data_IF_457783782783
#
_entry.id   IF_457783782783
#
_cell.length_a   1.000
_cell.length_b   1.000
_cell.length_c   1.000
_cell.angle_alpha   90.00
_cell.angle_beta   90.00
_cell.angle_gamma   90.00
#
_symmetry.space_group_name_H-M   'P 1'
#
loop_
_entity.id
_entity.type
_entity.pdbx_description
1 polymer ?
#
# COMPACT_ATOMS: atom_id res chain seq x y z
N UNK A 1 -55.10 -30.20 -30.53
CA UNK A 1 -54.29 -30.73 -30.46
C UNK A 1 -52.44 -29.56 -30.04
N UNK A 2 -52.43 -28.48 -30.21
CA UNK A 2 -51.80 -26.97 -30.59
C UNK A 2 -51.89 -26.58 -29.20
N UNK A 3 -53.09 -26.30 -28.70
CA UNK A 3 -53.12 -25.40 -27.23
C UNK A 3 -52.37 -26.29 -26.01
N UNK A 4 -53.11 -27.32 -26.36
CA UNK A 4 -52.22 -28.18 -25.00
C UNK A 4 -50.91 -28.50 -25.18
N UNK A 5 -49.87 -28.66 -26.32
CA UNK A 5 -48.54 -28.26 -26.36
C UNK A 5 -48.09 -27.00 -26.07
N UNK A 6 -48.76 -25.73 -26.10
CA UNK A 6 -48.46 -24.64 -25.65
C UNK A 6 -48.58 -24.88 -24.16
N UNK A 7 -49.48 -24.97 -23.50
CA UNK A 7 -50.13 -24.93 -22.08
C UNK A 7 -48.65 -26.03 -21.47
N UNK A 8 -48.01 -26.92 -22.08
CA UNK A 8 -47.57 -27.63 -21.28
C UNK A 8 -45.86 -26.74 -21.14
N UNK A 9 -45.37 -26.63 -22.74
CA UNK A 9 -44.64 -25.60 -22.85
C UNK A 9 -44.64 -24.41 -22.00
N UNK A 10 -45.48 -23.49 -21.75
CA UNK A 10 -45.45 -22.89 -21.03
C UNK A 10 -45.13 -23.09 -19.28
N UNK A 11 -45.71 -24.00 -19.19
CA UNK A 11 -45.47 -24.02 -17.64
C UNK A 11 -44.31 -25.19 -17.13
N UNK A 12 -43.67 -26.13 -18.57
CA UNK A 12 -42.21 -26.04 -18.05
C UNK A 12 -41.70 -24.78 -17.90
N UNK A 13 -41.67 -24.00 -18.55
CA UNK A 13 -40.63 -22.62 -19.14
C UNK A 13 -41.23 -21.82 -17.47
N UNK A 14 -42.32 -21.73 -16.85
CA UNK A 14 -42.59 -21.26 -15.38
C UNK A 14 -41.98 -22.07 -14.20
N UNK A 15 -41.80 -23.42 -14.55
CA UNK A 15 -40.79 -24.20 -13.18
C UNK A 15 -39.82 -24.08 -13.61
N UNK A 16 -39.09 -23.62 -14.37
CA UNK A 16 -37.75 -23.71 -15.11
C UNK A 16 -36.77 -21.76 -14.46
N UNK A 17 -38.17 -20.96 -14.39
CA UNK A 17 -37.54 -19.95 -14.03
C UNK A 17 -37.48 -19.63 -12.77
N UNK A 18 -37.56 -19.92 -11.99
CA UNK A 18 -37.15 -19.99 -10.53
C UNK A 18 -35.61 -20.56 -10.66
N UNK A 19 -35.41 -21.46 -11.13
CA UNK A 19 -34.03 -22.50 -11.03
C UNK A 19 -32.74 -21.04 -11.55
N UNK A 20 -33.21 -20.45 -12.40
CA UNK A 20 -32.66 -19.47 -13.25
C UNK A 20 -32.30 -18.30 -12.44
N UNK A 21 -32.96 -17.54 -11.21
CA UNK A 21 -33.17 -16.88 -10.67
C UNK A 21 -32.93 -17.03 -9.22
N UNK A 22 -32.28 -18.70 -8.73
CA UNK A 22 -31.20 -18.85 -7.73
C UNK A 22 -29.73 -18.86 -7.54
N UNK A 23 -29.62 -17.78 -8.55
CA UNK A 23 -28.01 -17.73 -8.45
C UNK A 23 -27.93 -16.57 -7.53
N UNK A 24 -26.69 -16.42 -6.61
CA UNK A 24 -25.83 -15.31 -5.63
C UNK A 24 -26.96 -15.27 -4.28
N UNK A 25 -26.55 -16.29 -3.74
CA UNK A 25 -26.62 -16.40 -2.37
C UNK A 25 -25.02 -16.39 -1.52
N UNK A 26 -24.14 -16.02 -2.36
CA UNK A 26 -22.33 -15.83 -1.59
C UNK A 26 -22.35 -14.89 -1.84
N UNK A 27 -22.90 -13.38 -1.55
CA UNK A 27 -22.16 -12.32 -1.75
C UNK A 27 -21.98 -11.81 0.08
N UNK A 28 -20.75 -11.53 0.56
CA UNK A 28 -20.57 -11.00 1.88
C UNK A 28 -20.92 -9.31 1.91
N UNK A 29 -21.63 -9.32 2.99
CA UNK A 29 -21.75 -7.70 3.02
C UNK A 29 -21.21 -7.31 3.41
N UNK A 30 -21.21 -5.94 2.43
CA UNK A 30 -19.61 -5.38 2.20
C UNK A 30 -19.48 -4.37 3.58
N UNK A 31 -21.15 -4.62 4.29
CA UNK A 31 -20.60 -3.98 5.91
C UNK A 31 -19.99 -5.20 7.01
N UNK A 32 -19.68 -6.29 6.63
CA UNK A 32 -19.03 -7.30 7.10
C UNK A 32 -17.55 -7.64 6.79
N UNK A 33 -17.06 -6.75 6.44
CA UNK A 33 -16.06 -6.97 5.45
C UNK A 33 -14.99 -5.25 6.85
N UNK A 34 -14.02 -5.63 7.29
CA UNK A 34 -12.73 -4.40 7.82
C UNK A 34 -11.82 -3.84 6.11
N UNK A 35 -12.20 -3.24 5.34
CA UNK A 35 -11.18 -3.00 3.97
C UNK A 35 -10.21 -2.48 4.86
N UNK A 36 -9.17 -3.21 4.59
CA UNK A 36 -7.21 -2.38 4.93
C UNK A 36 -6.97 -1.90 3.94
N UNK A 37 -6.73 -0.44 3.87
CA UNK A 37 -5.89 0.05 2.90
C UNK A 37 -4.57 -0.02 2.99
N UNK A 38 -3.70 0.35 3.90
CA UNK A 38 -2.50 0.00 4.22
C UNK A 38 -2.17 -0.90 5.59
N UNK A 39 -0.99 -1.90 5.60
CA UNK A 39 -0.43 -2.68 6.55
C UNK A 39 0.93 -2.50 6.66
N UNK A 40 1.28 -2.73 7.92
CA UNK A 40 2.48 -2.32 8.50
C UNK A 40 2.83 -3.73 8.89
N UNK A 41 4.32 -3.80 8.70
CA UNK A 41 5.13 -5.09 9.80
C UNK A 41 5.98 -4.84 10.37
N UNK A 42 6.22 -4.95 12.01
CA UNK A 42 7.28 -4.80 12.41
C UNK A 42 7.53 -5.88 13.62
N UNK A 43 8.97 -5.99 13.54
CA UNK A 43 9.69 -6.84 14.20
C UNK A 43 9.22 -6.72 15.87
N UNK A 44 8.91 -8.26 16.72
CA UNK A 44 8.19 -7.64 18.05
C UNK A 44 9.25 -8.69 18.61
N UNK A 45 9.25 -8.74 19.93
CA UNK A 45 10.13 -9.79 21.09
C UNK A 45 10.16 -10.95 20.80
N UNK A 46 10.98 -12.28 20.96
CA UNK A 46 10.73 -13.59 20.73
C UNK A 46 10.74 -13.90 19.52
N UNK A 47 10.77 -13.20 18.55
CA UNK A 47 10.60 -13.64 16.83
C UNK A 47 9.45 -13.49 16.63
N UNK A 48 8.63 -13.01 17.29
CA UNK A 48 7.32 -12.41 16.88
C UNK A 48 7.18 -11.49 15.85
N UNK A 49 5.97 -10.57 15.27
CA UNK A 49 5.30 -9.85 14.57
C UNK A 49 4.35 -9.33 15.46
N UNK A 50 4.61 -7.50 15.03
CA UNK A 50 3.64 -6.98 15.20
C UNK A 50 2.91 -6.50 13.62
N UNK A 51 1.85 -6.58 13.44
CA UNK A 51 1.02 -5.92 12.28
C UNK A 51 -0.07 -4.94 12.69
N UNK A 52 0.21 -4.00 11.94
CA UNK A 52 -1.14 -2.65 12.02
C UNK A 52 -1.34 -2.65 10.95
N UNK A 53 -2.80 -2.28 11.07
CA UNK A 53 -3.69 -2.38 9.50
C UNK A 53 -4.31 -1.06 9.89
N UNK A 54 -4.34 -0.01 8.89
CA UNK A 54 -5.21 1.04 8.92
C UNK A 54 -6.50 0.81 7.99
N UNK A 55 -7.34 1.24 8.47
CA UNK A 55 -8.33 0.29 7.76
C UNK A 55 -9.84 1.11 7.59
N UNK A 56 -10.85 0.94 6.62
CA UNK A 56 -12.28 2.24 6.36
C UNK A 56 -13.14 1.74 7.58
N UNK A 57 -13.21 2.42 8.55
CA UNK A 57 -14.09 2.35 9.44
C UNK A 57 -15.66 2.38 9.45
N UNK A 58 -15.87 2.38 8.47
CA UNK A 58 -17.72 2.32 7.68
C UNK A 58 -18.49 3.46 8.18
N UNK A 59 -18.29 4.70 8.77
CA UNK A 59 -18.88 5.66 9.10
C UNK A 59 -19.14 6.66 8.07
N UNK A 60 -18.25 6.40 7.35
CA UNK A 60 -18.38 7.95 5.57
C UNK A 60 -19.65 7.53 5.13
N UNK A 61 -20.24 7.01 4.80
CA UNK A 61 -21.34 6.60 3.64
C UNK A 61 -22.06 7.90 4.03
N UNK A 62 -22.07 8.45 5.17
CA UNK A 62 -23.32 9.91 5.35
C UNK A 62 -22.73 11.06 5.24
N UNK A 63 -21.28 11.34 5.03
CA UNK A 63 -20.69 12.51 4.64
C UNK A 63 -20.50 12.91 3.01
N UNK A 64 -21.10 12.40 2.11
CA UNK A 64 -20.99 12.56 0.66
C UNK A 64 -22.59 13.48 0.27
N UNK A 65 -23.37 13.15 1.24
CA UNK A 65 -24.55 13.64 0.65
C UNK A 65 -24.86 14.74 1.90
N UNK A 66 -24.58 16.41 1.64
CA UNK A 66 -25.05 17.59 1.95
C UNK A 66 -25.67 17.80 3.04
N UNK A 67 -25.91 17.86 4.24
CA UNK A 67 -26.52 18.65 5.25
C UNK A 67 -25.94 19.03 6.50
N UNK A 68 -25.68 20.40 6.62
CA UNK A 68 -25.05 20.92 7.87
C UNK A 68 -25.93 20.88 9.02
N UNK A 69 -24.73 20.15 10.18
CA UNK A 69 -25.46 20.21 11.38
C UNK A 69 -26.36 19.29 12.38
N UNK A 70 -25.40 18.57 12.86
CA UNK A 70 -25.35 17.90 14.44
C UNK A 70 -24.29 17.48 15.06
N UNK A 71 -24.08 18.19 16.65
CA UNK A 71 -23.28 17.90 17.27
C UNK A 71 -23.84 16.75 18.11
N UNK A 72 -23.41 15.48 17.95
CA UNK A 72 -23.96 14.53 18.79
C UNK A 72 -22.52 14.09 19.52
N UNK A 73 -22.39 14.46 21.20
CA UNK A 73 -21.70 14.07 22.28
C UNK A 73 -21.24 12.75 22.02
N UNK A 74 -20.27 12.21 22.11
CA UNK A 74 -19.50 11.04 21.89
C UNK A 74 -19.24 10.51 23.75
N UNK A 75 -20.37 9.65 23.76
CA UNK A 75 -19.83 8.99 25.35
C UNK A 75 -18.14 8.14 24.61
N UNK A 76 -17.69 8.45 25.74
CA UNK A 76 -15.92 7.40 26.07
C UNK A 76 -16.38 6.33 26.29
N UNK A 77 -15.14 6.00 25.00
CA UNK A 77 -14.86 4.61 24.55
C UNK A 77 -13.12 5.08 24.16
N UNK A 78 -12.24 4.77 25.25
CA UNK A 78 -10.84 5.01 25.25
C UNK A 78 -10.44 3.62 24.12
N UNK A 79 -9.44 3.84 23.38
CA UNK A 79 -8.66 2.81 23.08
C UNK A 79 -9.08 2.65 21.81
N UNK A 80 -9.57 3.41 20.66
CA UNK A 80 -9.87 3.19 19.18
C UNK A 80 -8.88 4.33 18.57
N UNK A 81 -7.91 4.74 18.24
CA UNK A 81 -7.37 5.86 17.99
C UNK A 81 -7.66 6.41 16.51
N UNK A 82 -8.41 7.06 16.60
CA UNK A 82 -9.95 7.35 15.40
C UNK A 82 -8.80 8.49 15.11
N UNK A 83 -7.53 8.44 14.00
CA UNK A 83 -6.65 9.09 13.86
C UNK A 83 -6.71 9.75 12.34
N UNK A 84 -8.39 9.94 11.70
CA UNK A 84 -8.51 10.59 10.82
C UNK A 84 -10.14 10.34 10.69
N UNK A 85 -10.94 11.20 10.39
CA UNK A 85 -12.29 10.91 10.01
C UNK A 85 -12.99 10.00 9.31
N UNK A 86 -13.25 8.60 9.36
CA UNK A 86 -13.36 7.64 8.45
C UNK A 86 -12.54 6.70 8.22
N UNK A 87 -11.11 6.68 9.31
CA UNK A 87 -10.04 5.33 9.22
C UNK A 87 -9.90 4.95 11.05
N UNK A 88 -10.13 3.33 11.01
CA UNK A 88 -9.54 2.79 12.27
C UNK A 88 -8.06 2.20 12.01
N UNK A 89 -7.00 2.39 12.93
CA UNK A 89 -5.81 1.39 13.15
C UNK A 89 -5.81 0.49 14.21
N UNK A 90 -5.70 -0.69 14.34
CA UNK A 90 -5.63 -1.93 14.72
C UNK A 90 -4.05 -2.45 14.94
N UNK A 91 -3.94 -3.05 15.94
CA UNK A 91 -2.04 -3.80 16.10
C UNK A 91 -2.57 -4.70 16.46
N UNK A 92 -2.14 -6.10 16.13
CA UNK A 92 -1.59 -7.42 16.88
C UNK A 92 -0.16 -7.92 16.93
N UNK A 93 0.07 -8.68 18.09
CA UNK A 93 0.69 -9.14 17.98
C UNK A 93 1.06 -10.63 17.46
N UNK A 94 1.76 -11.73 16.66
CA UNK A 94 1.64 -12.94 17.03
C UNK A 94 3.10 -13.27 16.05
N UNK A 95 2.94 -14.65 16.36
CA UNK A 95 4.07 -15.77 15.54
C UNK A 95 4.37 -15.19 14.27
N UNK A 96 2.88 -15.11 13.72
CA UNK A 96 3.11 -15.04 11.91
C UNK A 96 1.77 -13.99 11.60
N UNK A 97 1.71 -13.88 10.65
CA UNK A 97 0.72 -12.35 9.75
C UNK A 97 -0.47 -12.96 9.97
N UNK A 98 -0.59 -14.19 9.78
CA UNK A 98 -1.83 -14.81 9.51
C UNK A 98 -2.51 -14.87 11.18
N UNK A 99 -1.79 -15.21 12.05
CA UNK A 99 -2.23 -15.44 13.13
C UNK A 99 -2.43 -13.75 13.86
N UNK A 100 -1.47 -13.19 13.48
CA UNK A 100 -1.95 -11.31 13.60
C UNK A 100 -3.75 -11.31 13.26
N UNK A 101 -3.41 -10.86 11.73
CA UNK A 101 -5.37 -10.82 11.52
C UNK A 101 -5.67 -11.61 11.63
N UNK A 102 -5.62 -12.86 12.03
CA UNK A 102 -7.19 -13.67 13.12
C UNK A 102 -6.97 -12.86 14.19
N UNK A 103 -6.15 -12.24 14.95
CA UNK A 103 -6.66 -11.90 16.60
C UNK A 103 -6.78 -10.30 16.20
N UNK A 104 -6.87 -9.62 14.89
CA UNK A 104 -7.31 -8.27 14.84
C UNK A 104 -9.11 -8.79 14.34
N UNK A 105 -9.30 -9.77 13.63
CA UNK A 105 -10.40 -10.01 13.54
C UNK A 105 -11.38 -10.71 14.56
N UNK A 106 -10.95 -11.05 15.52
CA UNK A 106 -11.36 -11.13 16.67
C UNK A 106 -11.86 -10.14 17.48
N UNK A 107 -11.35 -8.84 17.06
CA UNK A 107 -11.36 -7.37 18.03
C UNK A 107 -12.69 -6.70 17.26
N UNK A 108 -12.62 -7.51 16.29
CA UNK A 108 -14.20 -6.64 15.32
C UNK A 108 -14.87 -7.71 14.81
N UNK A 109 -16.73 -6.84 14.92
CA UNK A 109 -17.55 -7.81 14.48
C UNK A 109 -17.56 -7.84 12.75
N UNK A 110 -15.84 -7.62 12.49
CA UNK A 110 -15.71 -7.68 10.68
C UNK A 110 -15.36 -8.31 10.12
N UNK A 111 -14.94 -9.16 8.89
CA UNK A 111 -13.39 -9.74 8.92
C UNK A 111 -12.61 -8.96 7.95
N UNK A 112 -11.30 -9.00 7.95
CA UNK A 112 -10.12 -8.47 7.17
C UNK A 112 -10.10 -8.84 6.32
N UNK A 113 -10.39 -7.65 5.26
CA UNK A 113 -10.17 -7.82 3.93
C UNK A 113 -9.40 -7.20 3.20
N UNK A 114 -8.39 -7.58 2.74
CA UNK A 114 -7.05 -7.12 2.17
C UNK A 114 -7.06 -6.89 1.01
N UNK A 115 -8.49 -6.98 -0.21
CA UNK A 115 -8.92 -6.76 -1.48
C UNK A 115 -8.17 -5.23 -1.98
N UNK A 116 -8.48 -4.23 -0.78
CA UNK A 116 -8.27 -2.71 -0.77
C UNK A 116 -6.62 -2.27 -0.48
N UNK A 117 -6.04 -3.47 -0.04
CA UNK A 117 -4.29 -2.70 0.50
C UNK A 117 -3.71 -2.15 -0.63
N UNK A 118 -3.58 -0.90 -0.66
CA UNK A 118 -2.70 -0.05 -1.38
C UNK A 118 -1.01 -0.31 -0.91
N UNK A 119 -0.52 -0.76 0.19
CA UNK A 119 0.75 -0.57 0.58
C UNK A 119 0.87 -1.43 1.66
N UNK A 120 1.95 -2.16 1.78
CA UNK A 120 2.53 -2.51 2.87
C UNK A 120 4.27 -2.60 3.37
N UNK A 121 4.49 -1.84 4.42
CA UNK A 121 4.84 -1.20 5.34
C UNK A 121 6.00 -2.25 6.22
N UNK A 122 7.11 -2.55 5.89
CA UNK A 122 8.07 -2.95 6.43
C UNK A 122 9.21 -2.25 7.43
N UNK A 123 9.35 -2.40 8.54
CA UNK A 123 10.43 -1.48 9.20
C UNK A 123 11.73 -2.24 8.67
N UNK A 124 12.89 -0.77 8.32
CA UNK A 124 13.88 -1.66 7.92
C UNK A 124 14.55 -2.57 8.64
N UNK A 125 14.61 -2.69 9.80
CA UNK A 125 15.37 -3.78 11.18
C UNK A 125 14.96 -4.81 10.78
N UNK A 126 13.45 -4.96 10.44
CA UNK A 126 12.75 -6.22 9.83
C UNK A 126 13.34 -6.64 8.24
N UNK A 127 13.65 -5.63 7.45
CA UNK A 127 13.22 -5.82 5.80
C UNK A 127 15.17 -5.89 6.09
N UNK A 128 15.90 -5.77 7.29
CA UNK A 128 17.69 -6.07 6.97
C UNK A 128 17.44 -7.77 7.64
N UNK A 129 16.90 -8.49 7.72
CA UNK A 129 16.33 -9.97 8.23
C UNK A 129 16.44 -11.11 6.88
N UNK A 130 16.69 -12.14 6.89
CA UNK A 130 16.00 -12.90 6.16
C UNK A 130 14.32 -13.82 6.03
N UNK A 131 13.82 -12.88 6.91
CA UNK A 131 12.46 -13.20 7.07
C UNK A 131 11.16 -12.82 6.36
N UNK A 132 11.97 -11.24 5.21
CA UNK A 132 11.13 -10.19 4.35
C UNK A 132 10.50 -11.11 3.59
N UNK A 133 11.15 -11.83 2.73
CA UNK A 133 10.66 -12.93 1.75
C UNK A 133 9.34 -13.64 2.25
N UNK A 134 9.52 -14.38 3.73
CA UNK A 134 8.66 -15.21 3.50
C UNK A 134 7.21 -14.46 4.33
N UNK A 135 7.61 -13.03 5.24
CA UNK A 135 6.21 -12.50 5.26
C UNK A 135 5.87 -12.20 4.40
N UNK A 136 6.45 -11.54 3.24
CA UNK A 136 5.80 -11.04 1.97
C UNK A 136 4.75 -12.43 1.37
N UNK A 137 5.14 -13.64 1.14
CA UNK A 137 4.71 -14.73 0.58
C UNK A 137 3.11 -14.90 1.72
N UNK A 138 3.62 -14.93 3.09
CA UNK A 138 2.97 -15.34 4.03
C UNK A 138 1.21 -14.04 3.89
N UNK A 139 1.67 -12.96 3.57
CA UNK A 139 0.81 -11.69 3.08
C UNK A 139 -0.41 -12.09 1.71
N UNK A 140 0.58 -12.25 0.54
CA UNK A 140 0.64 -12.78 -1.22
C UNK A 140 -0.40 -13.99 -0.76
N UNK A 141 -0.08 -15.08 0.05
CA UNK A 141 -1.30 -16.37 0.52
C UNK A 141 -2.41 -15.79 0.79
N UNK A 142 -3.06 -14.81 1.68
CA UNK A 142 -4.07 -14.88 2.15
C UNK A 142 -5.28 -14.45 0.79
N UNK A 143 -6.05 -15.15 1.18
CA UNK A 143 -7.22 -14.83 0.18
C UNK A 143 -7.68 -13.48 -0.48
N UNK A 144 -7.56 -12.93 -1.67
CA UNK A 144 -8.07 -11.73 -2.02
C UNK A 144 -7.10 -10.48 -1.38
N UNK A 145 -5.83 -10.79 -1.11
CA UNK A 145 -4.99 -9.64 -0.78
C UNK A 145 -4.65 -9.44 -1.95
N UNK A 146 -4.55 -7.84 -2.40
CA UNK A 146 -4.34 -6.92 -3.20
C UNK A 146 -2.28 -7.58 -3.78
N UNK A 147 -2.28 -8.00 -5.04
CA UNK A 147 -1.01 -8.24 -5.10
C UNK A 147 -0.30 -6.86 -5.81
N UNK A 148 -1.13 -6.02 -6.44
CA UNK A 148 -0.32 -4.49 -7.13
C UNK A 148 0.20 -3.63 -5.39
N UNK A 149 -0.41 -4.38 -4.39
CA UNK A 149 -0.09 -3.54 -3.22
C UNK A 149 1.38 -3.08 -3.24
N UNK A 150 2.07 -1.75 -3.01
CA UNK A 150 3.36 -0.96 -3.02
C UNK A 150 3.58 -1.89 -1.90
N UNK A 151 5.08 -2.29 -2.36
CA UNK A 151 6.32 -2.89 -0.89
C UNK A 151 6.77 -1.47 -0.69
N UNK A 152 7.03 -1.36 0.84
CA UNK A 152 7.66 0.29 1.28
C UNK A 152 7.99 -0.34 2.55
N UNK A 153 9.79 0.46 2.52
CA UNK A 153 10.44 -0.18 3.62
C UNK A 153 10.18 1.39 4.24
N UNK A 154 10.81 1.36 6.12
CA UNK A 154 10.62 2.68 6.56
C UNK A 154 11.79 2.51 7.22
N UNK A 155 12.89 3.60 7.83
CA UNK A 155 13.48 3.70 8.57
C UNK A 155 12.60 3.63 10.38
N UNK A 156 11.47 3.86 10.23
CA UNK A 156 10.41 4.18 11.24
C UNK A 156 9.85 3.13 11.97
N UNK A 157 9.29 3.10 13.05
CA UNK A 157 8.76 2.22 12.97
C UNK A 157 7.40 2.04 12.02
N UNK A 158 7.01 1.24 11.66
CA UNK A 158 6.10 0.79 10.18
C UNK A 158 4.51 1.22 10.45
N UNK A 159 4.70 0.59 11.84
CA UNK A 159 3.00 1.46 12.34
C UNK A 159 2.81 2.48 12.84
N UNK A 160 4.14 3.07 13.22
CA UNK A 160 3.70 4.72 13.48
C UNK A 160 3.36 5.66 12.01
N UNK A 161 4.38 4.87 11.18
CA UNK A 161 4.16 5.31 9.83
C UNK A 161 2.85 5.51 9.23
N UNK A 162 2.11 4.17 8.91
CA UNK A 162 0.91 4.61 8.57
C UNK A 162 0.16 5.11 9.74
N UNK A 163 0.41 4.96 11.10
CA UNK A 163 -1.08 6.03 11.86
C UNK A 163 -0.75 7.70 11.58
N UNK A 164 0.43 8.19 11.05
CA UNK A 164 0.87 9.27 10.75
C UNK A 164 0.27 9.65 9.52
N UNK A 165 0.05 8.81 8.13
CA UNK A 165 -0.46 9.00 7.24
C UNK A 165 -1.68 9.41 6.99
N UNK A 166 -1.87 10.75 6.04
CA UNK A 166 -3.03 11.30 5.53
C UNK A 166 -3.07 11.52 4.17
N UNK A 167 -4.42 11.80 3.71
CA UNK A 167 -4.71 11.92 2.75
C UNK A 167 -4.53 13.50 2.50
N UNK A 168 -4.49 13.91 1.37
CA UNK A 168 -4.05 15.72 0.94
C UNK A 168 -5.53 15.15 0.22
N UNK A 169 -5.64 17.12 -0.48
CA UNK A 169 -6.05 17.47 -1.62
C UNK A 169 -7.76 16.59 -1.34
N UNK A 170 -8.21 16.32 -0.31
CA UNK A 170 -9.76 15.88 -0.54
C UNK A 170 -10.24 14.73 -1.40
N UNK A 171 -9.23 13.96 -1.10
CA UNK A 171 -9.16 12.36 -1.39
C UNK A 171 -9.41 11.63 -0.37
N UNK A 172 -9.94 10.29 -0.70
CA UNK A 172 -9.50 9.45 -0.18
C UNK A 172 -8.61 8.56 -0.11
N UNK A 173 -7.88 7.49 1.06
CA UNK A 173 -6.36 8.03 1.33
C UNK A 173 -5.97 6.69 0.19
N UNK A 174 -7.03 5.71 -0.11
CA UNK A 174 -6.76 4.80 -0.95
C UNK A 174 -6.42 5.13 -2.53
N UNK A 175 -7.32 6.14 -2.81
CA UNK A 175 -6.98 6.96 -4.10
C UNK A 175 -6.04 7.89 -3.93
N UNK A 176 -5.69 8.08 -2.57
CA UNK A 176 -4.44 9.68 -2.40
C UNK A 176 -3.54 8.49 -3.05
N UNK A 177 -3.21 7.18 -2.26
CA UNK A 177 -1.76 6.29 -2.41
C UNK A 177 -1.79 5.74 -3.74
N UNK A 178 -3.02 5.80 -3.99
CA UNK A 178 -2.89 4.94 -5.92
C UNK A 178 -2.00 5.61 -6.83
N UNK A 179 -2.93 6.96 -6.78
CA UNK A 179 -2.15 8.37 -7.74
C UNK A 179 -1.05 8.96 -7.23
N UNK A 180 -0.39 8.86 -5.65
CA UNK A 180 1.02 8.92 -5.74
C UNK A 180 1.68 7.98 -6.18
N UNK A 181 1.50 6.87 -5.87
CA UNK A 181 2.99 5.48 -6.49
C UNK A 181 2.94 5.94 -8.10
N UNK A 182 1.61 6.04 -8.65
CA UNK A 182 1.60 5.76 -9.93
C UNK A 182 2.66 7.23 -10.66
N UNK A 183 2.07 8.43 -9.69
CA UNK A 183 3.00 9.75 -10.08
C UNK A 183 4.24 9.62 -10.09
N UNK A 184 4.73 9.07 -8.84
CA UNK A 184 5.87 9.21 -8.23
C UNK A 184 6.73 7.78 -9.27
N UNK A 185 6.39 6.97 -9.68
CA UNK A 185 6.94 5.99 -10.68
C UNK A 185 7.44 6.96 -12.05
N UNK A 186 6.21 7.47 -12.18
CA UNK A 186 6.77 8.37 -13.61
C UNK A 186 7.46 9.22 -13.56
N UNK A 187 7.24 9.67 -12.34
CA UNK A 187 8.97 11.00 -11.76
C UNK A 187 10.05 9.97 -11.66
N UNK A 188 10.37 8.99 -11.70
CA UNK A 188 11.21 8.33 -11.86
C UNK A 188 12.26 8.60 -10.34
N UNK A 189 11.44 8.38 -9.61
CA UNK A 189 11.54 8.52 -8.04
C UNK A 189 12.01 7.53 -7.08
N UNK A 190 10.71 6.76 -7.29
CA UNK A 190 10.42 5.43 -6.97
C UNK A 190 11.20 4.50 -7.42
N UNK A 191 11.18 3.03 -7.34
CA UNK A 191 11.74 1.48 -8.15
C UNK A 191 10.44 1.46 -9.24
N UNK A 192 10.75 0.93 -10.38
CA UNK A 192 9.83 0.53 -10.98
C UNK A 192 9.05 -0.58 -10.80
N UNK A 193 7.73 -1.03 -10.52
CA UNK A 193 6.67 -1.29 -10.50
C UNK A 193 6.94 -2.24 -8.52
N UNK A 194 7.27 -1.60 -7.54
CA UNK A 194 7.62 -1.71 -6.62
C UNK A 194 5.83 -2.66 -5.73
N UNK A 195 5.15 -3.60 -6.32
CA UNK A 195 4.56 -3.92 -6.08
C UNK A 195 4.16 -5.62 -5.55
N UNK A 196 3.65 -5.93 -4.67
CA UNK A 196 3.96 -7.39 -3.74
C UNK A 196 4.60 -8.52 -4.71
N UNK A 197 3.62 -8.76 -5.97
CA UNK A 197 3.66 -9.65 -6.61
C UNK A 197 5.18 -9.67 -7.40
N UNK A 198 5.46 -8.86 -7.81
CA UNK A 198 6.98 -8.00 -8.39
C UNK A 198 8.39 -8.22 -7.40
N UNK A 199 7.88 -7.64 -6.33
CA UNK A 199 8.94 -7.65 -5.42
C UNK A 199 9.10 -9.15 -4.73
N UNK A 200 8.45 -9.97 -4.57
CA UNK A 200 8.65 -11.68 -4.39
C UNK A 200 9.20 -11.98 -5.38
N UNK A 201 8.65 -12.17 -6.60
CA UNK A 201 9.28 -12.51 -8.05
C UNK A 201 10.82 -12.65 -8.05
N UNK A 202 11.45 -11.10 -7.69
CA UNK A 202 12.10 -10.49 -7.90
C UNK A 202 13.27 -11.35 -6.28
N UNK A 203 12.84 -11.39 -5.59
CA UNK A 203 13.54 -11.85 -4.51
C UNK A 203 13.74 -13.71 -4.53
N UNK A 204 12.85 -14.27 -4.92
CA UNK A 204 13.01 -15.73 -5.58
C UNK A 204 14.30 -15.93 -6.86
N UNK A 205 14.60 -14.50 -7.41
CA UNK A 205 15.24 -14.81 -8.79
C UNK A 205 16.46 -15.23 -8.42
N UNK A 206 17.60 -15.67 -9.28
CA UNK A 206 18.69 -15.65 -8.98
C UNK A 206 19.40 -14.46 -10.08
N UNK A 207 18.70 -14.13 -10.73
CA UNK A 207 19.28 -13.09 -11.50
C UNK A 207 18.54 -12.14 -11.85
N UNK A 208 17.60 -11.38 -10.49
CA UNK A 208 17.79 -10.15 -10.64
C UNK A 208 17.42 -10.04 -8.91
N UNK A 209 17.86 -8.94 -8.47
CA UNK A 209 17.72 -8.26 -6.89
C UNK A 209 16.05 -7.17 -7.16
N UNK A 210 16.06 -7.32 -6.00
CA UNK A 210 14.05 -6.98 -5.68
C UNK A 210 14.75 -5.29 -5.11
N UNK A 211 13.88 -4.50 -5.71
CA UNK A 211 14.01 -3.21 -5.19
C UNK A 211 12.55 -2.75 -4.35
N UNK A 212 11.91 -2.21 -3.49
CA UNK A 212 11.24 -1.61 -2.45
C UNK A 212 11.16 -0.08 -2.75
N UNK A 213 10.19 0.62 -2.49
CA UNK A 213 10.15 1.73 -1.86
C UNK A 213 10.48 1.92 -0.82
N UNK A 214 11.42 3.00 -0.60
CA UNK A 214 11.74 3.37 0.74
C UNK A 214 11.46 4.68 0.66
N UNK A 215 10.59 5.12 2.46
CA UNK A 215 9.93 5.97 2.55
C UNK A 215 10.36 6.01 4.24
N UNK A 216 10.26 7.48 4.72
CA UNK A 216 10.17 7.95 6.56
C UNK A 216 9.23 9.15 6.14
N UNK A 217 9.05 9.23 8.16
CA UNK A 217 7.96 10.56 8.08
C UNK A 217 8.95 11.22 8.25
N UNK A 218 8.89 13.03 7.90
CA UNK A 218 9.07 13.78 7.74
C UNK A 218 8.96 14.63 9.06
N UNK A 219 10.03 15.05 9.62
CA UNK A 219 9.81 16.50 10.98
C UNK A 219 10.13 17.65 10.32
N UNK A 220 8.68 18.36 10.37
CA UNK A 220 8.92 19.77 9.82
C UNK A 220 9.40 20.94 10.63
N UNK A 221 9.09 20.30 11.98
CA UNK A 221 10.84 21.16 12.65
C UNK A 221 11.73 21.63 12.64
N UNK A 222 12.31 20.56 11.60
CA UNK A 222 14.16 20.35 10.97
C UNK A 222 14.66 21.37 9.76
N UNK A 223 13.67 22.05 9.09
CA UNK A 223 13.55 22.43 7.61
C UNK A 223 14.85 23.58 7.86
N UNK A 224 14.71 24.33 9.04
CA UNK A 224 15.79 25.22 9.18
C UNK A 224 17.55 24.87 8.95
N UNK A 225 17.44 23.75 9.64
CA UNK A 225 18.65 23.21 9.54
C UNK A 225 19.37 22.28 8.80
N UNK A 226 18.63 22.27 7.40
CA UNK A 226 19.12 21.48 6.00
C UNK A 226 19.92 22.75 5.51
N UNK A 227 21.00 23.22 5.81
CA UNK A 227 21.75 24.04 4.63
C UNK A 227 22.54 23.31 4.04
N UNK A 228 22.98 22.70 2.52
CA UNK A 228 23.88 22.85 1.43
C UNK A 228 23.34 21.37 0.48
N UNK A 229 22.25 20.63 0.71
CA UNK A 229 22.04 19.88 -0.42
C UNK A 229 20.34 20.03 -0.51
N UNK A 230 20.22 20.25 -1.93
CA UNK A 230 19.20 19.93 -2.63
C UNK A 230 18.29 19.18 -2.61
N UNK A 231 16.50 19.11 -2.68
CA UNK A 231 16.17 17.57 -2.87
C UNK A 231 16.23 16.50 -3.04
N UNK A 232 16.23 15.68 -3.77
CA UNK A 232 16.03 14.27 -4.42
C UNK A 232 17.39 14.18 -4.05
N UNK A 233 18.30 14.84 -3.43
CA UNK A 233 19.63 14.02 -2.99
C UNK A 233 19.84 13.55 -1.54
N UNK A 234 18.31 13.66 -1.18
CA UNK A 234 18.38 12.79 0.24
C UNK A 234 17.51 12.06 0.32
N UNK A 235 17.82 10.87 1.64
CA UNK A 235 16.73 10.04 2.00
C UNK A 235 15.75 10.98 1.92
N UNK A 236 14.17 10.22 2.21
CA UNK A 236 13.04 10.37 3.00
C UNK A 236 12.95 10.72 4.03
N UNK A 237 11.78 11.76 4.83
CA UNK A 237 12.32 12.19 6.18
C UNK A 237 13.36 13.20 6.52
N UNK A 238 14.30 13.74 5.12
CA UNK A 238 15.01 14.25 5.55
C UNK A 238 14.76 15.87 4.18
N UNK A 239 13.70 15.79 3.68
CA UNK A 239 13.26 16.40 2.58
C UNK A 239 13.48 17.68 2.77
N UNK A 240 13.70 18.64 2.26
CA UNK A 240 13.47 20.72 2.57
C UNK A 240 12.31 20.80 2.35
N UNK A 241 11.11 20.05 2.78
CA UNK A 241 9.81 20.70 2.56
C UNK A 241 8.49 20.74 3.53
N UNK A 242 7.66 21.58 3.47
CA UNK A 242 6.43 21.35 4.22
C UNK A 242 5.53 21.22 3.13
N UNK A 243 4.79 20.43 4.16
CA UNK A 243 3.45 20.07 2.98
C UNK A 243 2.51 19.25 4.38
N UNK A 244 1.22 18.95 4.46
CA UNK A 244 0.31 18.28 5.22
C UNK A 244 0.35 16.92 5.11
N UNK A 245 0.79 16.35 4.43
CA UNK A 245 1.22 14.36 4.35
C UNK A 245 2.83 14.70 4.81
N UNK A 246 2.60 14.37 5.97
CA UNK A 246 4.13 13.72 6.73
C UNK A 246 4.91 12.71 6.52
N UNK A 247 4.46 11.88 5.73
CA UNK A 247 5.00 10.89 5.11
C UNK A 247 5.70 10.97 3.35
N UNK A 248 7.08 10.32 3.78
CA UNK A 248 7.77 11.15 2.28
C UNK A 248 8.17 9.61 1.50
N UNK A 249 7.89 9.53 0.18
CA UNK A 249 8.03 8.17 -0.56
C UNK A 249 9.05 8.95 -1.87
N UNK A 250 10.41 8.16 -1.54
CA UNK A 250 11.52 8.93 -2.50
C UNK A 250 12.65 8.13 -1.74
N UNK A 251 12.71 7.10 -3.06
CA UNK A 251 14.25 6.67 -3.09
C UNK A 251 13.75 5.37 -3.20
N UNK A 252 14.68 3.93 -2.99
CA UNK A 252 14.61 2.70 -2.72
C UNK A 252 15.70 1.95 -2.02
N UNK A 253 15.06 0.74 -1.18
CA UNK A 253 15.52 -0.22 -0.43
C UNK A 253 16.03 -1.21 -1.24
N UNK A 254 17.01 -1.55 -1.38
CA UNK A 254 17.99 -2.59 -2.12
C UNK A 254 17.75 -4.29 -1.52
N UNK A 255 17.30 -4.69 -2.63
CA UNK A 255 17.44 -6.48 -1.37
C UNK A 255 18.66 -7.44 -2.41
N UNK A 256 19.14 -8.12 -1.91
CA UNK A 256 20.18 -9.41 -2.07
C UNK A 256 19.53 -10.73 -1.19
N UNK A 257 18.69 -11.05 -2.36
CA UNK A 257 17.33 -12.22 -1.75
C UNK A 257 16.30 -11.46 -1.11
N UNK A 258 16.17 -12.11 -0.08
CA UNK A 258 15.12 -11.74 1.04
C UNK A 258 15.85 -10.75 1.95
N UNK A 259 17.39 -10.42 1.72
CA UNK A 259 17.47 -9.32 2.74
C UNK A 259 17.59 -8.00 2.21
N UNK A 260 17.06 -6.85 2.84
CA UNK A 260 17.80 -5.69 2.49
C UNK A 260 19.22 -5.26 2.85
N UNK A 261 20.09 -4.50 1.89
CA UNK A 261 21.66 -4.79 1.56
C UNK A 261 21.70 -2.97 1.64
N UNK A 262 20.87 -2.36 1.41
CA UNK A 262 21.01 -0.80 0.89
C UNK A 262 19.83 0.38 0.49
N UNK A 263 20.04 1.23 0.48
CA UNK A 263 19.06 2.58 -0.05
C UNK A 263 19.69 3.04 -1.11
N UNK A 264 18.59 3.99 -1.73
CA UNK A 264 18.76 4.62 -3.00
C UNK A 264 17.96 5.81 -2.70
N UNK A 265 18.91 6.89 -2.73
CA UNK A 265 17.88 8.38 -2.80
C UNK A 265 17.44 8.61 -4.00
N UNK A 266 16.31 9.52 -4.09
CA UNK A 266 15.39 9.78 -5.53
C UNK A 266 16.53 10.09 -6.97
N UNK A 267 17.69 10.54 -6.06
CA UNK A 267 18.33 10.67 -7.82
C UNK A 267 19.02 9.75 -8.16
N UNK A 268 19.31 8.44 -7.11
CA UNK A 268 20.23 7.51 -7.45
C UNK A 268 19.10 6.28 -8.25
N UNK A 269 17.98 6.69 -7.38
CA UNK A 269 16.65 5.34 -8.50
C UNK A 269 16.48 6.15 -9.76
N UNK A 270 16.60 7.44 -9.87
CA UNK A 270 16.32 7.80 -11.32
C UNK A 270 17.16 7.34 -12.16
N UNK A 271 18.50 7.18 -11.81
CA UNK A 271 19.69 7.01 -12.09
C UNK A 271 19.61 5.02 -12.73
N UNK A 272 19.13 4.65 -11.56
CA UNK A 272 18.92 3.38 -11.26
C UNK A 272 18.27 2.92 -12.90
N UNK A 273 16.92 3.91 -13.06
CA UNK A 273 16.06 3.54 -13.69
C UNK A 273 15.86 3.65 -15.39
N UNK A 274 17.09 4.89 -15.31
CA UNK A 274 17.77 4.54 -17.07
C UNK A 274 19.00 3.57 -17.07
N UNK A 275 20.00 3.03 -16.24
CA UNK A 275 20.72 2.24 -16.11
C UNK A 275 19.76 0.81 -16.74
N UNK A 276 18.89 1.00 -15.99
CA UNK A 276 17.92 -0.74 -16.25
C UNK A 276 16.88 -0.43 -17.67
N UNK A 277 16.99 0.66 -18.12
CA UNK A 277 16.33 1.01 -19.71
C UNK A 277 15.00 1.13 -19.10
N UNK A 278 14.55 1.56 -18.06
CA UNK A 278 12.80 1.15 -17.22
C UNK A 278 12.52 2.85 -17.72
N UNK A 279 13.89 3.79 -17.77
CA UNK A 279 13.27 5.32 -17.93
C UNK A 279 14.47 5.63 -19.12
N UNK A 280 13.72 6.46 -20.15
CA UNK A 280 14.57 6.63 -21.68
C UNK A 280 14.86 8.32 -21.74
N UNK A 281 14.55 9.26 -20.76
CA UNK A 281 14.59 10.57 -20.79
C UNK A 281 14.78 10.91 -19.35
N UNK A 282 15.66 11.76 -18.66
CA UNK A 282 15.96 12.61 -17.31
C UNK A 282 15.82 13.77 -17.49
N UNK A 283 15.96 14.91 -16.56
CA UNK A 283 16.49 16.02 -16.36
C UNK A 283 17.17 16.18 -15.38
N UNK A 284 17.94 16.35 -15.65
CA UNK A 284 18.56 16.87 -13.93
C UNK A 284 19.21 18.65 -14.10
N UNK A 285 19.28 19.03 -12.50
CA UNK A 285 19.37 20.47 -12.19
C UNK A 285 20.78 19.94 -11.73
N UNK A 286 22.32 20.63 -12.62
CA UNK A 286 23.42 20.69 -11.87
C UNK A 286 24.29 22.01 -11.77
N UNK A 287 24.22 22.81 -10.59
CA UNK A 287 24.66 24.09 -10.42
C UNK A 287 23.64 25.09 -11.21
N UNK A 288 22.66 24.39 -11.02
CA UNK A 288 21.23 25.56 -11.64
C UNK A 288 21.28 25.67 -13.18
N UNK A 289 21.89 24.81 -13.39
CA UNK A 289 21.80 24.44 -14.97
C UNK A 289 20.81 23.06 -15.03
N UNK A 290 19.96 23.24 -15.90
CA UNK A 290 19.08 22.27 -16.73
C UNK A 290 19.79 21.24 -17.52
N UNK A 291 19.93 20.07 -17.72
CA UNK A 291 20.54 18.82 -18.43
C UNK A 291 19.62 17.88 -18.47
N UNK A 292 18.91 17.75 -20.05
CA UNK A 292 18.26 16.43 -20.44
C UNK A 292 19.29 15.41 -21.00
N UNK A 293 19.25 14.42 -19.79
CA UNK A 293 20.12 13.41 -20.09
C UNK A 293 19.08 12.43 -21.09
N UNK A 294 19.43 11.58 -22.10
CA UNK A 294 18.61 10.54 -22.75
C UNK A 294 19.37 9.13 -23.16
N UNK A 295 19.01 8.10 -22.80
CA UNK A 295 19.30 6.83 -22.94
C UNK A 295 19.13 6.65 -24.94
N UNK A 296 20.34 6.35 -24.88
CA UNK A 296 20.06 5.41 -26.55
C UNK A 296 20.11 4.41 -26.43
N UNK A 297 19.52 3.45 -26.57
CA UNK A 297 19.68 1.69 -26.58
C UNK A 297 19.76 1.11 -27.84
N UNK A 298 21.24 1.19 -28.06
CA UNK A 298 20.99 0.61 -29.65
C UNK A 298 21.04 -1.19 -29.47
N UNK A 299 20.04 -1.85 -29.51
CA UNK A 299 19.74 -3.54 -29.63
C UNK A 299 20.63 -4.26 -30.64
N UNK A 300 21.91 -4.12 -30.62
CA UNK A 300 22.65 -4.68 -32.08
C UNK A 300 21.83 -6.14 -31.35
N UNK A 301 20.66 -6.38 -32.56
CA UNK A 301 20.56 -8.12 -32.96
C UNK A 301 21.57 -8.58 -33.61
N UNK A 302 21.93 -9.73 -32.47
CA UNK A 302 23.21 -10.65 -33.37
C UNK A 302 22.16 -11.72 -34.12
#
# INVERSE_FOLDING_TARGET
>A
GDDDALKKIALMLLTFLPLLLGGCTGGQEIESSLFVIAMAVDAAPEGNLTITVKALSGSQESAASGASGAQSEAGSTENLEQTETGYIVLSATAPSCLRALGLLGATTPRTVNLSQLQEIVISQTLAETDATLSILKQIHAIYRANDEAVVVVTPDHAGDFIRRQRAVLGLRLSKYLEVLFEHYEQLDVIPPSPNLSAVIAAMESAATDAAAVYAAGNDFDNILLLQGKTDIDRLPGHLPRTAPAPNEYMGAALFSGPRMTGTLTGNEVSLFCLMTGKASTRVSVIDGAQYKTRLQTRVKRR
#
